data_IF_433159638949
#
_entry.id   IF_433159638949
#
_cell.length_a   1.000
_cell.length_b   1.000
_cell.length_c   1.000
_cell.angle_alpha   90.00
_cell.angle_beta   90.00
_cell.angle_gamma   90.00
#
_symmetry.space_group_name_H-M   'P 1'
#
loop_
_entity.id
_entity.type
_entity.pdbx_description
1 polymer ?
#
# COMPACT_ATOMS: atom_id res chain seq x y z
N UNK A 1 30.35 9.42 8.70
CA UNK A 1 29.98 9.38 7.01
C UNK A 1 28.99 10.48 7.20
N UNK A 2 29.16 11.61 6.01
CA UNK A 2 28.77 12.71 5.97
C UNK A 2 29.40 13.07 4.56
N UNK A 3 28.48 13.94 3.87
CA UNK A 3 28.61 15.02 2.71
C UNK A 3 28.15 14.04 1.29
N UNK A 4 26.97 12.93 1.47
CA UNK A 4 26.63 12.89 0.52
C UNK A 4 25.78 13.90 -0.57
N UNK A 5 26.28 13.68 -1.67
CA UNK A 5 25.88 14.89 -2.47
C UNK A 5 23.64 15.27 -2.43
N UNK A 6 23.11 16.15 -2.83
CA UNK A 6 21.76 16.44 -1.85
C UNK A 6 20.99 15.92 -3.35
N UNK A 7 21.67 15.54 -4.61
CA UNK A 7 20.88 14.37 -5.58
C UNK A 7 20.41 13.33 -4.82
N UNK A 8 21.70 12.36 -3.70
CA UNK A 8 21.25 11.44 -3.59
C UNK A 8 20.02 10.99 -2.69
N UNK A 9 18.53 12.29 -2.29
CA UNK A 9 17.92 12.36 -1.56
C UNK A 9 16.87 12.82 -2.31
N UNK A 10 15.87 12.15 -2.22
CA UNK A 10 14.04 12.71 -2.61
C UNK A 10 13.85 13.51 -1.96
N UNK A 11 14.61 15.08 -2.14
CA UNK A 11 14.04 16.48 -1.45
C UNK A 11 12.77 16.81 -1.86
N UNK A 12 12.01 16.44 -3.33
CA UNK A 12 10.62 16.61 -3.69
C UNK A 12 9.71 16.27 -3.11
N UNK A 13 10.06 14.71 -2.92
CA UNK A 13 9.06 13.81 -1.82
C UNK A 13 8.97 14.41 -0.66
N UNK A 14 10.14 14.35 0.18
CA UNK A 14 10.10 14.97 1.02
C UNK A 14 9.71 15.84 1.77
N UNK A 15 9.30 17.10 1.06
CA UNK A 15 9.15 18.37 1.14
C UNK A 15 7.27 18.07 0.75
N UNK A 16 6.85 17.60 -0.06
CA UNK A 16 5.08 16.96 -0.44
C UNK A 16 4.96 16.34 0.50
N UNK A 17 5.56 15.40 1.54
CA UNK A 17 4.98 15.06 2.79
C UNK A 17 4.82 15.81 3.84
N UNK A 18 6.24 16.42 4.21
CA UNK A 18 5.89 17.75 5.14
C UNK A 18 4.87 18.61 4.64
N UNK A 19 4.74 19.19 3.77
CA UNK A 19 3.52 19.88 3.58
C UNK A 19 2.29 19.71 3.73
N UNK A 20 1.97 17.97 3.41
CA UNK A 20 1.02 17.24 3.55
C UNK A 20 0.22 16.90 5.01
N UNK A 21 1.58 16.91 6.11
CA UNK A 21 1.49 16.78 7.25
C UNK A 21 -0.33 17.08 7.89
N UNK A 22 -1.03 16.43 8.26
CA UNK A 22 -2.26 16.56 9.17
C UNK A 22 -2.11 17.52 10.44
N UNK A 23 -0.84 17.73 11.08
CA UNK A 23 -0.74 18.20 12.32
C UNK A 23 1.12 18.65 12.35
N UNK A 24 1.28 20.23 12.39
CA UNK A 24 2.50 20.07 12.30
C UNK A 24 3.51 19.61 13.76
N UNK A 25 3.07 18.72 14.63
CA UNK A 25 4.01 17.87 16.00
C UNK A 25 4.59 17.08 15.24
N UNK A 26 3.59 16.16 14.29
CA UNK A 26 4.28 15.23 13.47
C UNK A 26 5.81 15.51 12.74
N UNK A 27 6.05 16.83 12.15
CA UNK A 27 7.16 17.26 11.77
C UNK A 27 8.24 17.42 13.16
N UNK A 28 7.93 17.35 14.10
CA UNK A 28 9.02 17.45 15.30
C UNK A 28 9.64 16.38 15.49
N UNK A 29 10.95 16.48 15.69
CA UNK A 29 12.44 15.37 16.11
C UNK A 29 13.48 16.06 16.91
N UNK A 30 13.43 15.35 18.06
CA UNK A 30 14.33 15.77 19.05
C UNK A 30 14.74 14.51 20.15
N UNK A 31 15.83 13.64 19.30
CA UNK A 31 16.66 12.56 19.88
C UNK A 31 18.47 12.84 19.36
N UNK A 32 18.65 12.51 20.65
CA UNK A 32 20.45 12.33 20.36
C UNK A 32 21.04 11.51 20.03
N UNK A 33 21.66 11.05 19.18
CA UNK A 33 22.45 9.93 18.31
C UNK A 33 23.58 9.59 19.06
N UNK A 34 23.75 9.08 20.10
CA UNK A 34 24.99 8.60 20.98
C UNK A 34 25.90 7.21 20.39
N UNK A 35 24.86 6.53 19.53
CA UNK A 35 25.88 5.41 19.21
C UNK A 35 26.42 5.62 17.43
N UNK A 36 27.76 5.46 17.50
CA UNK A 36 28.49 5.62 16.18
C UNK A 36 28.48 4.68 15.23
N UNK A 37 27.42 3.73 15.60
CA UNK A 37 27.75 2.63 14.65
C UNK A 37 25.84 2.33 14.45
N UNK A 38 25.34 3.47 14.57
CA UNK A 38 23.97 3.62 13.62
C UNK A 38 24.23 4.08 12.17
N UNK A 39 23.41 3.47 11.31
CA UNK A 39 23.57 4.05 10.21
C UNK A 39 23.09 5.02 9.90
N UNK A 40 23.24 5.79 8.24
CA UNK A 40 22.61 6.72 8.26
C UNK A 40 21.25 6.40 7.68
N UNK A 41 21.02 5.72 7.29
CA UNK A 41 19.56 5.05 6.93
C UNK A 41 18.42 4.79 8.09
N UNK A 42 19.31 4.23 9.41
CA UNK A 42 18.76 3.74 10.60
C UNK A 42 18.44 5.36 10.86
N UNK A 43 19.45 6.35 11.40
CA UNK A 43 19.40 7.60 11.83
C UNK A 43 17.75 8.28 11.30
N UNK A 44 17.80 8.48 9.95
CA UNK A 44 16.84 9.07 8.92
C UNK A 44 15.81 8.32 9.20
N UNK A 45 15.42 6.80 9.12
CA UNK A 45 14.43 5.99 9.55
C UNK A 45 13.75 6.65 10.95
N UNK A 46 14.41 6.36 11.76
CA UNK A 46 14.19 7.16 13.53
C UNK A 46 13.52 9.06 13.64
N UNK A 47 14.58 9.79 12.18
CA UNK A 47 13.62 11.03 12.25
C UNK A 47 12.37 10.56 11.51
N UNK A 48 12.36 9.82 10.93
CA UNK A 48 10.88 9.83 9.67
C UNK A 48 9.71 9.12 10.10
N UNK A 49 10.06 8.26 11.61
CA UNK A 49 8.72 7.47 11.79
C UNK A 49 8.18 8.37 12.67
N UNK A 50 8.70 9.28 12.99
CA UNK A 50 7.60 10.90 14.10
C UNK A 50 6.46 11.16 13.02
N UNK A 51 6.40 10.89 11.86
CA UNK A 51 5.47 11.01 10.64
C UNK A 51 5.06 9.89 10.52
N UNK A 52 5.61 8.94 10.83
CA UNK A 52 5.16 7.52 9.88
C UNK A 52 5.71 7.19 8.82
N UNK A 53 6.71 7.82 8.06
CA UNK A 53 7.09 7.64 6.90
C UNK A 53 8.19 6.42 6.77
N UNK A 54 8.85 5.89 5.99
CA UNK A 54 9.41 4.87 5.35
C UNK A 54 10.18 5.71 4.63
N UNK A 55 11.39 5.58 4.76
CA UNK A 55 12.93 5.78 4.50
C UNK A 55 12.94 4.51 3.84
N UNK A 56 13.65 4.59 2.39
CA UNK A 56 14.16 3.15 1.68
C UNK A 56 15.11 3.39 0.72
N UNK A 57 16.08 2.87 0.19
CA UNK A 57 16.61 3.09 -1.20
C UNK A 57 16.37 3.14 -2.30
N UNK A 58 16.17 3.52 -2.87
CA UNK A 58 15.90 3.28 -4.73
C UNK A 58 17.10 3.83 -5.79
N UNK A 59 17.05 2.64 -6.33
CA UNK A 59 18.66 3.16 -7.26
C UNK A 59 19.30 4.12 -6.84
N UNK A 60 19.85 3.73 -5.69
CA UNK A 60 20.78 4.98 -4.96
C UNK A 60 20.09 6.24 -4.51
N UNK A 61 19.24 6.85 -4.27
CA UNK A 61 18.46 7.71 -4.24
C UNK A 61 17.61 7.20 -3.00
N UNK A 62 17.76 7.90 -1.71
CA UNK A 62 17.09 7.84 -0.64
C UNK A 62 15.83 9.00 -0.38
N UNK A 63 14.53 7.79 -0.70
CA UNK A 63 12.97 7.95 -0.95
C UNK A 63 12.00 7.92 0.00
N UNK A 64 11.28 8.09 0.50
CA UNK A 64 10.68 8.67 1.41
C UNK A 64 8.26 7.88 0.93
N UNK A 65 8.13 7.59 1.44
CA UNK A 65 6.75 6.89 1.82
C UNK A 65 6.03 6.94 3.11
N UNK A 66 4.85 7.65 2.92
CA UNK A 66 4.25 7.88 3.81
C UNK A 66 3.22 6.47 4.07
N UNK A 67 3.04 6.40 5.28
CA UNK A 67 2.00 5.47 5.69
C UNK A 67 0.58 6.75 6.03
N UNK A 68 -0.09 6.59 5.20
CA UNK A 68 -1.60 7.61 4.83
C UNK A 68 -2.30 6.66 4.51
N UNK A 69 -3.44 7.35 4.21
CA UNK A 69 -4.63 6.90 3.59
C UNK A 69 -4.52 7.12 2.40
N UNK A 70 -4.65 6.39 1.00
CA UNK A 70 -4.48 6.29 -0.13
C UNK A 70 -5.83 6.11 -0.91
N UNK A 71 -5.96 7.50 -1.89
CA UNK A 71 -7.54 7.63 -2.79
C UNK A 71 -7.30 6.47 -3.58
N UNK A 72 -6.28 6.21 -4.53
CA UNK A 72 -5.83 4.94 -5.71
C UNK A 72 -4.47 3.89 -5.67
N UNK A 73 -4.17 3.05 -5.81
CA UNK A 73 -3.27 2.34 -6.13
C UNK A 73 -2.76 2.94 -6.74
N UNK A 74 -1.29 2.90 -6.26
CA UNK A 74 0.10 3.32 -7.36
C UNK A 74 0.27 2.11 -8.29
N UNK A 75 -0.59 0.72 -8.26
CA UNK A 75 -0.11 -0.50 -9.11
C UNK A 75 -1.47 -1.54 -9.34
N UNK A 76 -1.76 -1.84 -10.47
CA UNK A 76 -3.01 -2.97 -10.17
C UNK A 76 -2.41 -3.79 -11.21
N UNK A 77 -2.10 -4.96 -10.40
CA UNK A 77 -1.88 -6.29 -10.58
C UNK A 77 -2.97 -7.47 -11.08
N UNK A 78 -2.51 -7.93 -12.51
CA UNK A 78 -3.64 -9.12 -13.06
C UNK A 78 -3.23 -10.37 -12.82
N UNK A 79 -3.90 -11.53 -12.91
CA UNK A 79 -3.36 -12.97 -13.34
C UNK A 79 -2.36 -12.81 -14.71
N UNK A 80 -2.36 -11.97 -15.41
CA UNK A 80 -1.72 -12.08 -16.85
C UNK A 80 -0.35 -11.69 -16.90
N UNK A 81 -0.07 -11.15 -15.06
CA UNK A 81 1.13 -10.32 -14.26
C UNK A 81 1.51 -10.87 -13.28
N UNK A 82 1.20 -11.92 -13.22
CA UNK A 82 1.56 -12.66 -11.74
C UNK A 82 2.15 -14.25 -12.18
N UNK A 83 3.45 -14.87 -11.45
CA UNK A 83 3.23 -15.83 -11.52
C UNK A 83 2.79 -16.58 -10.38
N UNK A 84 2.25 -17.37 -10.45
CA UNK A 84 1.66 -18.50 -9.44
C UNK A 84 2.42 -19.37 -8.54
N UNK A 85 3.83 -19.20 -9.16
CA UNK A 85 5.19 -19.43 -7.82
C UNK A 85 5.48 -18.87 -6.73
N UNK A 86 5.77 -19.20 -5.87
CA UNK A 86 5.61 -19.18 -4.37
C UNK A 86 4.55 -18.32 -4.02
N UNK A 87 3.27 -18.25 -4.54
CA UNK A 87 2.24 -17.24 -4.26
C UNK A 87 1.31 -17.88 -3.25
N UNK A 88 1.36 -17.60 -1.69
CA UNK A 88 1.19 -17.68 -0.77
C UNK A 88 0.12 -16.81 0.41
N UNK A 89 -1.33 -16.96 0.20
CA UNK A 89 -1.82 -16.43 0.99
C UNK A 89 -1.79 -16.80 2.52
N UNK A 90 -1.83 -15.55 3.62
CA UNK A 90 -1.64 -16.00 4.92
C UNK A 90 -2.77 -15.34 5.96
N UNK A 91 -3.72 -15.85 6.69
CA UNK A 91 -4.67 -15.25 7.59
C UNK A 91 -3.71 -15.64 8.86
N UNK A 92 -4.07 -14.53 9.49
CA UNK A 92 -3.81 -14.06 10.96
C UNK A 92 -5.29 -14.56 11.74
N UNK A 93 -5.22 -15.56 12.27
CA UNK A 93 -6.58 -15.54 13.21
C UNK A 93 -6.51 -14.85 14.40
N UNK A 94 -7.41 -13.84 15.35
CA UNK A 94 -7.13 -13.70 16.67
C UNK A 94 -6.82 -15.06 17.38
N UNK A 95 -6.26 -16.02 17.75
CA UNK A 95 -6.33 -16.96 18.66
C UNK A 95 -6.07 -16.49 19.91
N UNK A 96 -7.03 -17.16 20.56
CA UNK A 96 -6.08 -16.97 22.50
C UNK A 96 -5.04 -16.90 22.37
N UNK A 97 -4.17 -15.84 22.87
CA UNK A 97 -3.02 -15.70 22.74
C UNK A 97 -2.45 -14.83 22.26
N UNK A 98 -2.96 -14.66 20.95
CA UNK A 98 -2.47 -13.24 20.11
C UNK A 98 -2.54 -12.12 20.53
N UNK A 99 -2.45 -10.85 19.67
CA UNK A 99 -2.35 -9.64 20.53
C UNK A 99 -3.45 -9.06 20.78
N UNK A 100 -3.52 -8.50 22.36
CA UNK A 100 -4.80 -8.05 22.07
C UNK A 100 -5.08 -6.78 22.39
N UNK A 101 -4.17 -5.63 22.16
CA UNK A 101 -3.63 -4.28 22.20
C UNK A 101 -2.00 -3.95 20.79
N UNK A 102 -1.60 -2.70 21.78
CA UNK A 102 -0.93 -1.90 21.50
C UNK A 102 -0.04 -1.15 22.45
N UNK A 103 1.34 -1.66 22.49
CA UNK A 103 1.88 -0.60 23.58
C UNK A 103 2.85 0.04 23.15
N UNK A 104 2.43 1.63 22.55
CA UNK A 104 3.97 2.46 22.06
C UNK A 104 4.56 3.43 23.16
N UNK A 105 6.01 3.08 23.47
CA UNK A 105 6.33 4.03 24.09
C UNK A 105 7.07 5.06 23.80
N UNK A 106 7.06 6.47 24.15
CA UNK A 106 7.60 8.13 24.10
C UNK A 106 8.63 8.20 25.43
N UNK A 107 9.15 9.06 25.24
CA UNK A 107 9.98 10.41 25.92
C UNK A 107 9.16 11.60 26.48
N UNK A 108 8.70 11.52 27.71
CA UNK A 108 8.11 12.78 27.71
C UNK A 108 8.98 14.08 27.68
N UNK A 109 8.53 15.12 26.98
CA UNK A 109 9.35 16.01 26.53
C UNK A 109 9.96 17.09 27.92
N UNK A 110 9.28 17.14 29.10
CA UNK A 110 9.46 17.82 29.79
C UNK A 110 10.10 17.40 31.34
N UNK A 111 9.37 15.62 31.42
CA UNK A 111 10.13 15.14 32.32
C UNK A 111 11.80 13.89 32.22
N UNK A 112 11.32 13.93 30.65
CA UNK A 112 12.54 13.04 30.51
C UNK A 112 12.25 11.61 30.58
N UNK A 113 11.30 11.59 31.04
CA UNK A 113 11.10 9.52 31.51
C UNK A 113 10.29 9.19 30.23
N UNK A 114 10.18 8.22 30.34
CA UNK A 114 9.95 7.10 28.98
C UNK A 114 8.82 6.88 29.52
N UNK A 115 7.58 6.93 28.96
CA UNK A 115 5.94 6.98 29.12
C UNK A 115 5.78 5.87 28.23
N UNK A 116 4.40 5.68 28.57
CA UNK A 116 3.70 4.69 27.45
C UNK A 116 1.86 4.90 26.59
N UNK A 117 1.81 4.50 25.59
CA UNK A 117 0.07 4.45 25.59
C UNK A 117 -0.42 3.43 25.28
N UNK A 118 -1.10 3.11 26.04
CA UNK A 118 -1.86 1.58 25.40
C UNK A 118 -2.93 2.03 25.15
N UNK A 119 -3.71 1.01 24.25
CA UNK A 119 -4.46 0.29 23.50
C UNK A 119 -4.86 -0.84 23.33
N UNK A 120 -5.84 -1.03 23.99
CA UNK A 120 -6.28 -2.41 23.74
C UNK A 120 -7.60 -2.61 22.93
N UNK A 121 -7.75 -3.83 22.06
CA UNK A 121 -9.16 -4.50 21.85
C UNK A 121 -9.97 -4.95 22.25
N UNK A 122 -11.26 -4.63 22.63
CA UNK A 122 -12.04 -5.53 23.22
C UNK A 122 -13.84 -5.57 22.70
N UNK A 123 -14.08 -6.68 22.58
CA UNK A 123 -15.24 -6.66 21.73
C UNK A 123 -15.68 -5.76 20.72
N UNK A 124 -14.38 -5.67 19.55
CA UNK A 124 -14.55 -4.91 18.51
C UNK A 124 -14.51 -3.45 18.63
N UNK A 125 -14.16 -3.05 19.93
CA UNK A 125 -13.60 -1.56 20.18
C UNK A 125 -12.14 -1.65 20.61
N UNK A 126 -11.53 0.05 20.05
CA UNK A 126 -10.43 -0.22 20.98
C UNK A 126 -10.60 0.84 22.42
N UNK A 127 -9.86 0.89 23.18
CA UNK A 127 -10.33 1.45 24.47
C UNK A 127 -9.09 1.56 25.07
N UNK A 128 -8.91 3.18 25.72
CA UNK A 128 -7.56 2.95 25.99
C UNK A 128 -6.83 2.89 27.75
N UNK A 129 -6.64 1.73 27.50
CA UNK A 129 -6.31 0.03 28.53
C UNK A 129 -4.72 -0.52 28.15
N UNK A 130 -4.07 -1.20 29.59
CA UNK A 130 -3.49 -2.21 28.53
C UNK A 130 -3.74 -2.99 28.43
N UNK A 131 -3.23 -4.17 27.33
CA UNK A 131 -3.75 -5.28 27.01
C UNK A 131 -3.24 -6.07 27.35
N UNK A 132 -4.05 -7.31 27.86
CA UNK A 132 -3.49 -8.51 28.60
C UNK A 132 -2.07 -8.83 27.74
N UNK A 133 -1.66 -9.22 26.24
CA UNK A 133 -0.48 -9.58 25.59
C UNK A 133 -0.41 -8.06 24.53
N UNK A 134 0.37 -6.83 25.03
CA UNK A 134 0.16 -6.03 23.84
C UNK A 134 1.04 -6.62 22.88
N UNK A 135 1.33 -5.78 21.84
CA UNK A 135 2.01 -5.55 20.67
C UNK A 135 2.85 -4.33 21.25
N UNK A 136 4.20 -4.75 21.76
CA UNK A 136 5.03 -3.41 21.98
C UNK A 136 6.14 -3.18 21.15
N UNK A 137 5.80 -1.96 20.65
CA UNK A 137 6.24 -0.99 19.52
C UNK A 137 7.50 0.22 20.68
N UNK A 138 8.50 -0.33 20.61
CA UNK A 138 9.04 1.33 21.40
C UNK A 138 9.84 1.66 19.67
N UNK A 139 9.53 3.14 19.24
CA UNK A 139 10.17 3.70 18.65
C UNK A 139 10.85 4.84 18.97
N UNK A 140 12.23 4.72 17.96
CA UNK A 140 13.22 5.78 18.66
C UNK A 140 12.83 7.05 18.40
N UNK A 141 13.22 7.97 19.05
CA UNK A 141 12.82 9.63 18.57
C UNK A 141 11.27 9.98 18.72
N UNK A 142 10.45 8.97 19.41
CA UNK A 142 9.50 9.45 19.96
C UNK A 142 9.28 10.63 21.09
N UNK A 143 8.61 11.73 21.11
CA UNK A 143 8.96 12.74 21.73
C UNK A 143 7.93 13.85 22.56
N UNK A 144 7.01 13.13 21.54
CA UNK A 144 5.18 13.56 21.82
C UNK A 144 4.35 12.77 21.71
N UNK A 145 3.46 12.88 23.14
CA UNK A 145 1.99 12.26 23.27
C UNK A 145 1.44 11.90 22.07
N UNK A 146 1.50 13.37 20.94
CA UNK A 146 0.55 12.91 20.28
C UNK A 146 1.06 11.85 19.16
N UNK A 147 2.14 12.13 18.70
CA UNK A 147 3.16 10.99 17.80
C UNK A 147 2.79 9.52 18.26
N UNK A 148 3.10 9.38 19.17
CA UNK A 148 2.43 8.36 20.00
C UNK A 148 1.34 7.68 20.11
N UNK A 149 0.28 8.66 20.30
CA UNK A 149 -1.59 8.35 20.54
C UNK A 149 -1.39 7.75 19.13
N UNK A 150 -1.11 8.53 18.14
CA UNK A 150 -1.62 8.48 16.54
C UNK A 150 -1.01 7.21 16.40
N UNK A 151 0.53 6.99 16.29
CA UNK A 151 0.97 5.90 15.99
C UNK A 151 0.09 4.47 16.40
N UNK A 152 0.22 4.31 17.88
CA UNK A 152 -0.44 3.63 18.86
C UNK A 152 -2.06 3.34 18.25
N UNK A 153 -2.88 4.19 18.08
CA UNK A 153 -3.90 4.07 17.78
C UNK A 153 -4.07 3.46 15.86
N UNK A 154 -3.01 3.73 15.10
CA UNK A 154 -3.21 3.34 13.93
C UNK A 154 -2.52 1.81 13.81
N UNK A 155 -2.00 0.97 14.67
CA UNK A 155 -0.99 -0.01 14.94
C UNK A 155 -2.17 -0.99 15.68
N UNK A 156 -2.72 -0.26 16.45
CA UNK A 156 -4.45 -1.11 17.06
C UNK A 156 -5.54 -1.02 15.94
N UNK A 157 -5.59 -0.29 14.94
CA UNK A 157 -6.41 -0.60 13.88
C UNK A 157 -6.07 -1.78 12.96
N UNK A 158 -4.55 -1.53 12.44
CA UNK A 158 -3.88 -2.47 11.74
C UNK A 158 -4.09 -3.98 12.19
N UNK A 159 -3.94 -4.47 13.54
CA UNK A 159 -4.25 -5.74 14.43
C UNK A 159 -6.08 -6.01 13.82
N UNK A 160 -6.73 -5.00 13.85
CA UNK A 160 -8.21 -5.65 13.78
C UNK A 160 -8.27 -5.48 11.89
N UNK A 161 -8.14 -4.46 11.45
CA UNK A 161 -8.01 -4.64 9.78
C UNK A 161 -7.44 -5.02 8.88
N UNK A 162 -5.78 -5.72 9.49
CA UNK A 162 -5.34 -5.94 8.78
C UNK A 162 -4.78 -7.65 8.99
N UNK A 163 -6.05 -8.38 8.14
CA UNK A 163 -5.81 -9.99 9.28
C UNK A 163 -4.86 -11.17 7.98
N UNK A 164 -4.95 -10.23 6.73
CA UNK A 164 -4.49 -11.12 5.66
C UNK A 164 -3.11 -10.57 4.94
N UNK A 165 -2.45 -11.82 4.95
CA UNK A 165 -0.70 -11.31 3.97
C UNK A 165 -0.76 -11.94 2.57
N UNK A 166 -0.12 -11.54 2.14
CA UNK A 166 0.04 -12.18 0.82
C UNK A 166 1.52 -12.45 0.21
N UNK A 167 2.59 -13.36 -0.18
CA UNK A 167 3.33 -12.98 -1.01
C UNK A 167 3.23 -13.55 -2.62
N UNK A 168 3.57 -12.23 -3.52
CA UNK A 168 3.08 -12.57 -4.80
C UNK A 168 4.61 -12.45 -5.49
N UNK A 169 4.52 -13.16 -6.76
CA UNK A 169 5.96 -12.72 -7.47
C UNK A 169 5.16 -12.89 -8.95
N UNK A 170 5.17 -10.94 -9.22
CA UNK A 170 5.37 -10.51 -9.86
C UNK A 170 5.61 -9.72 -11.41
N UNK A 171 5.79 -9.85 -12.76
CA UNK A 171 6.33 -9.41 -13.70
C UNK A 171 7.07 -7.90 -13.25
N UNK A 172 8.40 -7.32 -13.53
CA UNK A 172 8.34 -5.66 -12.88
C UNK A 172 7.77 -5.41 -14.09
N UNK A 173 6.60 -4.48 -13.43
CA UNK A 173 5.69 -3.72 -14.56
C UNK A 173 5.26 -2.77 -13.18
N UNK A 174 5.43 -1.06 -13.55
CA UNK A 174 5.28 -0.26 -12.98
C UNK A 174 6.09 0.21 -11.66
N UNK A 175 6.30 1.38 -11.37
CA UNK A 175 6.87 2.04 -10.45
C UNK A 175 6.47 1.57 -8.97
N UNK A 176 6.32 0.92 -8.26
CA UNK A 176 6.10 -0.25 -6.89
C UNK A 176 6.89 0.39 -5.63
N UNK A 177 7.16 0.62 -4.77
CA UNK A 177 7.16 1.65 -3.92
C UNK A 177 6.97 0.55 -2.24
N UNK A 178 7.67 0.23 -1.38
CA UNK A 178 7.83 0.50 -0.07
C UNK A 178 6.71 1.06 0.48
N UNK A 179 5.51 0.54 1.26
CA UNK A 179 4.45 1.11 1.56
C UNK A 179 3.50 1.59 0.72
N UNK A 180 3.49 1.42 -0.22
CA UNK A 180 2.65 1.85 -1.15
C UNK A 180 1.53 1.05 -1.48
N UNK A 181 0.28 1.55 -1.47
CA UNK A 181 -1.12 0.53 -1.90
C UNK A 181 -1.52 0.20 -3.40
N UNK A 182 -1.54 -1.07 -3.29
CA UNK A 182 -1.62 -1.82 -4.57
C UNK A 182 -2.49 -2.61 -4.66
N UNK A 183 -3.27 -2.36 -6.05
CA UNK A 183 -4.70 -3.73 -6.25
C UNK A 183 -3.79 -4.86 -7.40
N UNK A 184 -4.19 -5.90 -6.36
CA UNK A 184 -3.73 -7.30 -7.02
C UNK A 184 -4.88 -8.57 -6.42
N UNK A 185 -5.20 -9.32 -7.43
CA UNK A 185 -6.08 -10.15 -7.75
C UNK A 185 -5.89 -11.49 -6.20
N UNK A 186 -6.35 -12.07 -5.81
CA UNK A 186 -6.63 -13.04 -5.74
C UNK A 186 -6.15 -14.65 -6.22
N UNK A 187 -5.17 -15.37 -7.00
CA UNK A 187 -5.27 -16.03 -7.82
C UNK A 187 -6.11 -17.05 -7.44
N UNK A 188 -6.65 -17.49 -6.35
CA UNK A 188 -7.39 -18.70 -6.12
C UNK A 188 -9.01 -18.11 -6.23
N UNK A 189 -9.46 -16.68 -6.77
CA UNK A 189 -10.77 -16.42 -6.34
C UNK A 189 -11.31 -16.32 -7.89
N UNK A 190 -12.39 -17.07 -7.82
CA UNK A 190 -12.85 -17.18 -9.71
C UNK A 190 -13.59 -16.37 -9.67
N UNK A 191 -14.38 -15.30 -8.66
CA UNK A 191 -15.59 -14.40 -9.06
C UNK A 191 -14.40 -13.04 -10.08
N UNK A 192 -13.45 -13.28 -10.00
CA UNK A 192 -12.23 -11.69 -10.45
C UNK A 192 -12.95 -11.82 -12.11
N UNK A 193 -13.29 -10.67 -12.50
CA UNK A 193 -12.70 -10.30 -13.86
C UNK A 193 -11.99 -9.43 -14.85
N UNK A 194 -11.13 -9.79 -14.89
CA UNK A 194 -9.94 -9.36 -15.32
C UNK A 194 -9.27 -9.67 -16.57
N UNK A 195 -8.63 -8.99 -17.52
CA UNK A 195 -7.92 -9.20 -18.72
C UNK A 195 -7.64 -8.21 -19.26
N UNK A 196 -6.60 -7.89 -20.38
CA UNK A 196 -6.51 -7.08 -21.11
C UNK A 196 -7.36 -6.39 -22.54
N UNK A 197 -6.74 -5.08 -22.64
CA UNK A 197 -7.92 -4.30 -23.75
C UNK A 197 -7.65 -4.25 -24.80
N UNK A 198 -8.63 -5.03 -25.77
CA UNK A 198 -7.81 -5.06 -27.38
C UNK A 198 -8.42 -4.46 -28.29
N UNK A 199 -9.43 -3.27 -27.75
CA UNK A 199 -9.65 -2.31 -28.66
C UNK A 199 -10.61 -0.95 -27.66
N UNK A 200 -10.63 0.30 -27.85
CA UNK A 200 -11.39 1.05 -27.93
C UNK A 200 -12.27 1.89 -28.95
N UNK A 201 -13.43 2.20 -28.89
CA UNK A 201 -14.08 2.95 -29.54
C UNK A 201 -14.93 4.11 -28.34
N UNK A 202 -14.28 5.61 -28.10
CA UNK A 202 -15.05 6.05 -27.33
C UNK A 202 -15.17 5.81 -25.95
N UNK A 203 -16.29 5.34 -25.18
CA UNK A 203 -16.40 4.83 -24.23
C UNK A 203 -16.94 3.31 -24.10
N UNK A 204 -16.60 2.52 -25.14
CA UNK A 204 -16.63 1.14 -25.07
C UNK A 204 -15.37 0.73 -25.40
N UNK A 205 -15.21 -0.30 -24.51
CA UNK A 205 -13.84 -0.80 -24.44
C UNK A 205 -14.21 -2.55 -25.31
N UNK A 206 -13.23 -2.96 -25.62
CA UNK A 206 -13.15 -4.99 -25.87
C UNK A 206 -12.41 -5.14 -24.95
N UNK A 207 -12.52 -6.16 -24.40
CA UNK A 207 -11.70 -6.78 -23.35
C UNK A 207 -11.56 -8.54 -24.48
N UNK A 208 -10.22 -8.87 -23.71
CA UNK A 208 -9.74 -10.38 -23.93
C UNK A 208 -10.44 -11.25 -23.58
N UNK A 209 -11.41 -11.48 -22.39
CA UNK A 209 -12.09 -12.11 -21.66
C UNK A 209 -13.76 -11.58 -21.44
N UNK A 210 -14.51 -12.90 -21.52
CA UNK A 210 -15.90 -12.17 -21.26
C UNK A 210 -16.32 -11.32 -20.01
N UNK A 211 -17.12 -10.81 -19.94
CA UNK A 211 -17.50 -10.05 -18.67
C UNK A 211 -18.75 -10.46 -18.49
N UNK A 212 -19.36 -10.83 -16.93
CA UNK A 212 -20.19 -11.14 -16.12
C UNK A 212 -21.04 -9.79 -15.54
N UNK A 213 -21.62 -9.37 -15.54
CA UNK A 213 -22.15 -7.92 -14.97
C UNK A 213 -23.33 -8.51 -13.78
N UNK A 214 -22.52 -8.47 -12.76
CA UNK A 214 -23.59 -8.81 -11.82
C UNK A 214 -23.86 -7.49 -10.67
N UNK A 215 -25.13 -6.51 -10.24
CA UNK A 215 -25.04 -5.66 -9.92
C UNK A 215 -24.24 -4.16 -10.32
N UNK A 216 -23.99 -3.43 -9.35
CA UNK A 216 -22.92 -2.60 -10.16
C UNK A 216 -21.62 -2.56 -9.71
N UNK A 217 -21.40 -2.67 -10.52
CA UNK A 217 -19.89 -3.00 -11.13
C UNK A 217 -18.77 -1.59 -11.41
N UNK A 218 -17.38 -1.62 -11.21
CA UNK A 218 -16.36 -0.77 -11.29
C UNK A 218 -15.38 -1.13 -12.01
N UNK A 219 -14.88 -0.39 -13.00
CA UNK A 219 -13.51 -0.83 -13.78
C UNK A 219 -12.70 0.29 -13.53
N UNK A 220 -10.79 -0.55 -13.33
CA UNK A 220 -10.09 0.35 -12.89
C UNK A 220 -9.39 -0.52 -14.94
N UNK A 221 -8.54 0.81 -15.74
CA UNK A 221 -7.58 0.25 -16.67
C UNK A 221 -6.08 0.81 -16.76
N UNK A 222 -5.66 0.36 -16.95
CA UNK A 222 -3.91 0.77 -17.07
C UNK A 222 -3.78 1.31 -18.62
N UNK A 223 -2.74 2.66 -18.58
CA UNK A 223 -2.24 3.29 -19.57
C UNK A 223 -1.43 2.84 -20.12
N UNK A 224 -0.76 3.07 -21.28
CA UNK A 224 0.32 2.99 -22.11
C UNK A 224 1.48 2.41 -20.89
N UNK A 225 1.84 3.61 -19.88
CA UNK A 225 2.82 3.56 -18.71
C UNK A 225 2.31 2.57 -17.65
N UNK A 226 1.27 1.69 -17.28
CA UNK A 226 1.07 1.31 -16.66
C UNK A 226 0.58 1.85 -15.42
N UNK A 227 0.17 3.05 -15.14
CA UNK A 227 -0.47 3.25 -14.37
C UNK A 227 -2.28 3.52 -14.12
N UNK A 228 -2.92 3.23 -13.27
CA UNK A 228 -4.09 2.69 -13.40
C UNK A 228 -4.98 3.89 -13.11
N UNK A 229 -6.06 4.02 -13.92
CA UNK A 229 -7.37 5.27 -13.69
C UNK A 229 -7.86 4.81 -12.65
N UNK A 230 -8.56 5.99 -12.18
CA UNK A 230 -9.72 5.86 -11.07
C UNK A 230 -10.37 4.57 -11.52
N UNK A 231 -11.37 4.31 -10.27
CA UNK A 231 -12.85 3.64 -10.56
C UNK A 231 -13.78 4.46 -11.59
N UNK A 232 -14.09 3.47 -12.42
CA UNK A 232 -14.96 4.18 -13.21
C UNK A 232 -16.26 3.14 -12.87
N UNK A 233 -17.53 3.48 -13.42
CA UNK A 233 -18.92 2.62 -13.42
C UNK A 233 -18.70 2.25 -15.07
N UNK A 234 -18.69 1.01 -15.04
CA UNK A 234 -18.81 0.35 -16.00
C UNK A 234 -20.65 -0.68 -15.95
N UNK A 235 -20.75 -0.37 -17.67
CA UNK A 235 -22.36 -1.34 -17.84
C UNK A 235 -21.79 -2.46 -18.89
N UNK A 236 -22.64 -3.13 -18.90
CA UNK A 236 -22.91 -4.03 -20.16
C UNK A 236 -23.01 -4.01 -21.51
N UNK A 237 -22.11 -4.27 -22.58
CA UNK A 237 -22.34 -3.80 -23.77
C UNK A 237 -23.42 -4.68 -24.32
N UNK A 238 -24.27 -4.30 -25.18
CA UNK A 238 -25.45 -5.28 -25.52
C UNK A 238 -25.14 -5.72 -26.98
N UNK A 239 -24.32 -5.36 -27.47
CA UNK A 239 -23.72 -6.49 -29.00
C UNK A 239 -22.73 -7.48 -28.59
N UNK A 240 -21.81 -7.48 -27.46
CA UNK A 240 -20.91 -8.73 -27.14
C UNK A 240 -20.60 -8.76 -25.88
N UNK A 241 -20.55 -9.85 -25.24
CA UNK A 241 -19.97 -10.17 -23.71
C UNK A 241 -18.56 -9.42 -23.65
N UNK A 242 -17.32 -9.44 -24.52
CA UNK A 242 -16.15 -9.43 -24.43
C UNK A 242 -16.18 -7.78 -24.62
N UNK A 243 -16.78 -7.13 -23.79
CA UNK A 243 -16.82 -5.53 -23.89
C UNK A 243 -17.44 -4.96 -22.57
N UNK A 244 -17.23 -3.94 -22.37
CA UNK A 244 -17.62 -2.92 -21.06
C UNK A 244 -18.00 -1.50 -21.67
N UNK A 245 -18.87 -0.73 -21.19
CA UNK A 245 -18.69 1.36 -21.43
C UNK A 245 -18.40 1.61 -20.37
N UNK A 246 -18.10 2.22 -20.14
CA UNK A 246 -16.91 3.32 -19.04
C UNK A 246 -17.12 4.76 -19.56
N UNK A 247 -16.94 5.82 -18.77
CA UNK A 247 -16.65 7.28 -18.74
C UNK A 247 -15.25 7.19 -18.52
N UNK A 248 -14.57 6.49 -19.08
CA UNK A 248 -12.95 6.56 -18.69
C UNK A 248 -12.37 7.94 -19.49
N UNK A 249 -11.35 8.85 -19.04
CA UNK A 249 -10.47 9.79 -19.66
C UNK A 249 -9.96 9.21 -21.20
N UNK A 250 -9.65 10.14 -21.88
CA UNK A 250 -8.62 9.79 -23.14
C UNK A 250 -7.50 9.28 -22.74
N UNK A 251 -7.48 8.44 -22.45
CA UNK A 251 -5.97 7.59 -22.06
C UNK A 251 -5.19 6.69 -23.20
N UNK A 252 -4.13 7.09 -23.07
CA UNK A 252 -3.44 6.51 -24.02
C UNK A 252 -3.03 4.49 -23.50
N UNK A 253 -3.60 3.91 -24.55
CA UNK A 253 -3.82 2.53 -24.32
C UNK A 253 -2.39 1.51 -25.72
N UNK A 254 -2.38 0.51 -24.37
CA UNK A 254 -1.51 -0.39 -25.25
C UNK A 254 -2.31 -1.20 -25.82
N UNK A 255 -2.22 -1.47 -27.40
CA UNK A 255 -3.30 -2.54 -27.71
C UNK A 255 -2.35 -3.64 -28.31
N UNK A 256 -2.35 -5.14 -28.01
CA UNK A 256 -1.18 -5.83 -28.23
C UNK A 256 -1.54 -6.35 -29.69
N UNK A 257 -0.49 -6.19 -30.68
CA UNK A 257 -0.85 -5.99 -32.17
C UNK A 257 0.53 -7.74 -32.84
N UNK A 258 0.80 -8.63 -31.96
CA UNK A 258 1.64 -9.82 -31.83
C UNK A 258 2.71 -9.36 -32.21
N UNK A 259 3.37 -8.43 -32.05
CA UNK A 259 4.67 -8.14 -32.47
C UNK A 259 5.57 -6.35 -31.71
N UNK A 260 5.30 -5.49 -31.95
CA UNK A 260 6.06 -4.48 -31.03
C UNK A 260 5.32 -4.30 -29.80
N UNK A 261 4.08 -4.13 -29.51
CA UNK A 261 3.02 -3.91 -28.36
C UNK A 261 3.45 -5.65 -27.47
N UNK A 262 4.38 -5.44 -26.39
CA UNK A 262 4.93 -6.33 -25.49
C UNK A 262 3.92 -6.48 -24.21
N UNK A 263 3.18 -5.69 -23.98
CA UNK A 263 2.36 -5.23 -22.71
C UNK A 263 1.38 -4.46 -22.89
N UNK A 264 0.22 -5.48 -22.90
CA UNK A 264 -1.50 -4.56 -23.20
C UNK A 264 -2.04 -3.64 -22.17
N UNK A 265 -2.42 -2.92 -22.54
CA UNK A 265 -3.37 -1.93 -21.36
C UNK A 265 -4.26 -3.31 -20.45
N UNK A 266 -4.49 -3.05 -19.41
CA UNK A 266 -5.07 -4.14 -18.62
C UNK A 266 -6.29 -3.63 -18.02
N UNK A 267 -7.36 -4.30 -17.60
CA UNK A 267 -8.09 -3.71 -17.30
C UNK A 267 -8.98 -5.03 -15.74
N UNK A 268 -9.37 -4.24 -14.46
CA UNK A 268 -10.05 -5.06 -13.51
C UNK A 268 -11.31 -4.71 -13.31
N UNK A 269 -12.54 -5.84 -13.31
CA UNK A 269 -13.67 -4.91 -13.31
C UNK A 269 -14.02 -6.13 -12.03
N UNK A 270 -15.34 -5.10 -11.35
CA UNK A 270 -15.89 -6.21 -9.82
C UNK A 270 -16.34 -4.83 -9.57
N UNK A 271 -17.52 -5.26 -8.17
CA UNK A 271 -17.91 -4.73 -7.42
C UNK A 271 -16.98 -4.00 -6.72
N UNK A 272 -17.69 -2.83 -6.03
CA UNK A 272 -17.01 -2.31 -4.82
C UNK A 272 -16.20 -2.78 -3.84
N UNK A 273 -17.03 -3.84 -2.98
CA UNK A 273 -16.49 -4.67 -2.07
C UNK A 273 -15.85 -5.47 -2.44
N UNK A 274 -15.29 -6.38 -3.60
CA UNK A 274 -14.26 -7.30 -4.30
C UNK A 274 -13.36 -6.32 -4.83
N UNK A 275 -13.39 -4.70 -4.96
CA UNK A 275 -11.90 -4.40 -5.72
C UNK A 275 -11.23 -3.87 -4.15
N UNK A 276 -12.08 -3.35 -2.72
CA UNK A 276 -11.39 -3.06 -1.85
C UNK A 276 -11.01 -4.51 -1.14
N UNK A 277 -11.67 -5.38 -1.24
CA UNK A 277 -10.95 -6.53 -0.57
C UNK A 277 -9.81 -7.00 -1.50
N UNK A 278 -9.05 -6.33 -2.95
CA UNK A 278 -8.10 -6.52 -3.34
C UNK A 278 -7.04 -5.39 -3.24
N UNK A 279 -7.00 -4.68 -2.44
CA UNK A 279 -6.07 -3.69 -2.13
C UNK A 279 -5.23 -4.03 -0.70
N UNK A 280 -3.83 -4.05 -1.48
CA UNK A 280 -3.08 -4.28 -0.25
C UNK A 280 -1.35 -3.38 -0.42
N UNK A 281 -1.01 -3.23 1.02
CA UNK A 281 0.12 -1.88 1.63
C UNK A 281 1.34 -3.05 1.03
N UNK A 282 2.15 -2.40 0.40
CA UNK A 282 3.34 -3.28 0.20
C UNK A 282 4.51 -3.00 1.18
N UNK A 283 5.25 -4.15 1.82
CA UNK A 283 5.83 -4.36 3.01
C UNK A 283 7.02 -4.14 2.56
N UNK A 284 7.58 -5.36 1.85
CA UNK A 284 8.79 -5.30 1.14
C UNK A 284 8.36 -5.75 -0.36
N UNK A 285 10.09 -5.22 -0.99
CA UNK A 285 10.20 -5.65 -2.93
C UNK A 285 11.58 -6.48 -2.82
N UNK A 286 11.68 -7.84 -3.16
CA UNK A 286 12.76 -8.01 -3.59
C UNK A 286 12.83 -8.52 -5.28
N UNK A 287 13.40 -7.84 -5.88
CA UNK A 287 13.97 -8.12 -7.61
C UNK A 287 14.71 -9.89 -7.59
N UNK A 288 14.19 -9.96 -8.22
CA UNK A 288 14.50 -11.89 -9.12
C UNK A 288 15.69 -11.46 -10.04
N UNK A 289 16.45 -12.88 -10.35
CA UNK A 289 17.09 -12.66 -11.26
C UNK A 289 16.43 -12.65 -12.72
N UNK A 290 15.25 -13.09 -12.87
CA UNK A 290 14.07 -12.88 -14.39
C UNK A 290 12.86 -12.15 -14.59
N UNK A 291 13.79 -11.09 -14.28
CA UNK A 291 13.06 -9.77 -14.64
C UNK A 291 11.54 -9.71 -13.91
N UNK A 292 11.56 -10.58 -12.25
CA UNK A 292 10.20 -10.76 -11.54
C UNK A 292 10.79 -9.59 -10.30
N UNK A 293 9.59 -9.44 -9.53
CA UNK A 293 9.62 -8.75 -7.97
C UNK A 293 8.94 -9.73 -7.20
N UNK A 294 9.55 -10.46 -6.21
CA UNK A 294 8.81 -10.92 -5.49
C UNK A 294 8.18 -9.84 -4.30
N UNK A 295 6.62 -9.59 -3.99
CA UNK A 295 5.85 -8.48 -3.32
C UNK A 295 5.75 -9.34 -1.77
N UNK A 296 5.78 -8.94 -0.75
CA UNK A 296 4.92 -9.30 0.34
C UNK A 296 4.35 -7.79 0.59
N UNK A 297 3.25 -8.26 0.78
CA UNK A 297 1.88 -7.51 1.53
C UNK A 297 1.34 -7.81 2.00
N UNK A 298 0.81 -7.07 3.14
CA UNK A 298 -0.41 -6.91 3.84
C UNK A 298 -1.50 -6.66 3.01
N UNK A 299 -2.72 -6.75 4.00
CA UNK A 299 -3.98 -6.23 3.93
C UNK A 299 -4.95 -4.81 3.77
N UNK A 300 -4.91 -3.90 2.88
CA UNK A 300 -5.38 -2.85 3.30
C UNK A 300 -6.46 -2.48 3.49
N UNK A 301 -6.77 -1.29 4.46
CA UNK A 301 -8.36 -0.58 4.53
C UNK A 301 -8.51 0.84 5.28
N UNK A 302 -9.05 1.33 4.62
CA UNK A 302 -9.25 2.99 4.63
C UNK A 302 -9.58 2.84 6.25
N UNK A 303 -10.40 2.22 6.90
CA UNK A 303 -10.47 2.12 8.55
C UNK A 303 -9.37 2.35 9.15
N UNK A 304 -7.83 1.75 8.67
CA UNK A 304 -6.79 2.21 9.38
C UNK A 304 -6.49 3.45 9.99
N UNK A 305 -6.83 4.50 9.01
CA UNK A 305 -6.31 5.94 8.91
C UNK A 305 -8.37 6.61 9.30
N UNK A 306 -8.78 6.15 9.25
CA UNK A 306 -10.21 7.28 10.00
C UNK A 306 -10.04 7.02 11.79
#
# INVERSE_FOLDING_TARGET
MGGQPESSIDLYRLYSIAESLPDERLGYFDYTFDDENDSLGDRVQAICNAASVMAYWDDGVLTFTRDQKVDYPAAVFNRANMKTDEYKITYEATLPGGYDGVQVSYVHPTTNNKTYINYRVQNGAIVEQEAENPNKLEIVGFRNEYQARERALRETKRLIYSRVKMNAKVFEDGIIQVGSVIQMPDIYDSNQQQGYITGRAGNDFDTSEPITFTGSMYVLVTDSLGNPTLRYPATARSDTKYGFTAAIPNIQLNIWNGDTVQLPSRYLIATVDELDSQLWTVNSIKPNTDNTVSLNVAEYSDAIYQ
#
